data_IF_394954423840
#
_entry.id   IF_394954423840
#
_cell.length_a   1.000
_cell.length_b   1.000
_cell.length_c   1.000
_cell.angle_alpha   90.00
_cell.angle_beta   90.00
_cell.angle_gamma   90.00
#
_symmetry.space_group_name_H-M   'P 1'
#
loop_
_entity.id
_entity.type
_entity.pdbx_description
1 polymer ?
#
# COMPACT_ATOMS: atom_id res chain seq x y z
N UNK A 1 -4.94 10.64 -9.30
CA UNK A 1 -5.01 9.99 -7.63
C UNK A 1 -6.23 9.81 -7.03
N UNK A 2 -6.86 11.02 -7.01
CA UNK A 2 -8.29 10.72 -6.37
C UNK A 2 -9.37 9.76 -7.14
N UNK A 3 -9.13 10.10 -8.66
CA UNK A 3 -10.20 9.60 -9.09
C UNK A 3 -9.77 7.98 -9.18
N UNK A 4 -8.98 7.69 -9.12
CA UNK A 4 -8.28 6.12 -8.92
C UNK A 4 -9.06 5.37 -7.59
N UNK A 5 -8.14 6.46 -6.38
CA UNK A 5 -9.08 5.95 -5.17
C UNK A 5 -10.62 6.08 -5.02
N UNK A 6 -11.49 6.47 -5.78
CA UNK A 6 -12.72 7.07 -6.09
C UNK A 6 -13.15 5.47 -6.66
N UNK A 7 -12.89 5.42 -7.47
CA UNK A 7 -12.87 3.96 -8.70
C UNK A 7 -13.22 2.66 -7.32
N UNK A 8 -12.29 2.52 -6.77
CA UNK A 8 -11.70 1.44 -5.87
C UNK A 8 -12.63 1.37 -4.93
N UNK A 9 -13.18 3.08 -4.26
CA UNK A 9 -14.44 3.00 -3.27
C UNK A 9 -15.60 2.27 -4.17
N UNK A 10 -15.77 2.95 -5.15
CA UNK A 10 -16.70 2.15 -6.03
C UNK A 10 -17.17 1.16 -5.90
N UNK A 11 -15.92 0.27 -6.42
CA UNK A 11 -16.06 -1.92 -5.97
C UNK A 11 -16.00 -2.25 -5.19
N UNK A 12 -16.21 -1.30 -3.83
CA UNK A 12 -16.21 -2.27 -2.76
C UNK A 12 -14.98 -2.70 -2.39
N UNK A 13 -13.85 -1.83 -2.59
CA UNK A 13 -12.51 -2.65 -2.53
C UNK A 13 -12.29 -1.64 -1.08
N UNK A 14 -11.35 -2.05 -0.04
CA UNK A 14 -11.09 -1.66 0.73
C UNK A 14 -9.26 -0.90 0.61
N UNK A 15 -9.15 0.16 0.96
CA UNK A 15 -8.18 1.46 0.78
C UNK A 15 -7.53 1.38 1.83
N UNK A 16 -6.31 1.30 2.02
CA UNK A 16 -5.56 1.54 3.11
C UNK A 16 -3.77 2.31 2.76
N UNK A 17 -3.60 3.11 3.36
CA UNK A 17 -2.22 4.24 3.25
C UNK A 17 -1.35 3.21 4.23
N UNK A 18 -0.27 2.72 3.86
CA UNK A 18 1.16 1.91 5.04
C UNK A 18 2.23 2.66 4.27
N UNK A 19 2.72 3.86 5.65
CA UNK A 19 3.82 4.42 5.27
C UNK A 19 4.84 4.48 6.64
N UNK A 20 6.24 4.83 6.06
CA UNK A 20 7.42 4.55 7.28
C UNK A 20 7.29 5.92 8.12
N UNK A 21 6.48 7.09 7.72
CA UNK A 21 6.54 8.18 8.16
C UNK A 21 5.65 7.80 9.58
N UNK A 22 6.15 8.27 10.74
CA UNK A 22 5.40 8.49 12.09
C UNK A 22 3.76 9.15 11.69
N UNK A 23 2.72 8.11 12.95
CA UNK A 23 1.74 7.99 12.38
C UNK A 23 0.66 9.56 12.51
N UNK A 24 1.70 10.63 12.90
CA UNK A 24 1.06 11.77 13.30
C UNK A 24 1.05 12.68 11.95
N UNK A 25 2.29 12.43 11.49
CA UNK A 25 2.90 12.76 10.28
C UNK A 25 1.76 12.51 8.94
N UNK A 26 1.54 11.17 8.90
CA UNK A 26 0.64 10.49 7.95
C UNK A 26 -0.70 10.80 7.87
N UNK A 27 -0.99 11.28 9.36
CA UNK A 27 -2.50 11.61 9.65
C UNK A 27 -2.71 13.11 8.98
N UNK A 28 -1.21 13.80 8.79
CA UNK A 28 -1.62 15.46 8.69
C UNK A 28 -1.14 15.84 7.39
N UNK A 29 -0.55 14.44 6.55
CA UNK A 29 -0.63 14.74 5.21
C UNK A 29 -1.87 14.48 4.50
N UNK A 30 -2.47 13.59 5.02
CA UNK A 30 -4.03 12.77 4.51
C UNK A 30 -4.89 14.13 4.85
N UNK A 31 -4.68 14.60 6.32
CA UNK A 31 -5.34 15.46 5.90
C UNK A 31 -5.61 16.85 5.14
N UNK A 32 -4.40 17.36 5.33
CA UNK A 32 -4.31 18.42 4.29
C UNK A 32 -4.45 18.56 2.69
N UNK A 33 -4.32 17.07 2.49
CA UNK A 33 -4.47 17.08 0.68
C UNK A 33 -6.60 16.66 0.74
N UNK A 34 -7.11 16.37 2.09
CA UNK A 34 -8.43 16.12 1.90
C UNK A 34 -8.58 14.53 1.32
N UNK A 35 -7.31 13.27 1.28
CA UNK A 35 -7.89 12.20 0.90
C UNK A 35 -8.08 11.16 2.08
N UNK A 36 -8.59 11.57 3.37
CA UNK A 36 -9.13 10.67 4.33
C UNK A 36 -10.60 9.81 4.00
N UNK A 37 -11.38 10.60 3.19
CA UNK A 37 -12.25 10.37 2.84
C UNK A 37 -12.16 8.81 1.94
N UNK A 38 -11.09 8.42 1.17
CA UNK A 38 -10.67 7.59 0.62
C UNK A 38 -9.96 6.57 1.23
N UNK A 39 -9.80 6.06 2.29
CA UNK A 39 -8.66 5.52 2.82
C UNK A 39 -9.72 5.15 4.13
N UNK A 40 -9.62 3.45 4.23
CA UNK A 40 -10.40 2.89 5.57
C UNK A 40 -9.63 2.55 6.39
N UNK A 41 -8.53 2.78 6.75
CA UNK A 41 -6.98 2.72 7.48
C UNK A 41 -5.74 4.07 7.02
N UNK A 42 -5.47 4.45 7.80
CA UNK A 42 -4.17 5.36 7.37
C UNK A 42 -3.04 4.56 9.00
N UNK A 43 -2.21 4.20 8.26
CA UNK A 43 -0.93 3.29 8.98
C UNK A 43 0.14 3.98 8.83
N UNK A 44 0.61 4.82 9.62
CA UNK A 44 1.97 5.03 9.76
C UNK A 44 3.09 4.85 11.15
N UNK A 45 4.24 5.02 10.95
CA UNK A 45 4.89 4.01 11.94
C UNK A 45 4.38 4.81 13.37
N UNK A 46 4.12 3.06 14.28
CA UNK A 46 3.63 3.20 15.43
C UNK A 46 5.03 2.50 16.58
N UNK A 47 4.72 3.07 17.87
CA UNK A 47 5.26 2.34 18.63
C UNK A 47 5.37 0.85 18.66
N UNK A 48 5.63 -0.30 18.81
CA UNK A 48 5.43 -1.66 19.16
C UNK A 48 5.02 -2.70 17.74
N UNK A 49 4.54 -1.88 16.73
CA UNK A 49 4.37 -2.47 15.36
C UNK A 49 6.13 -2.39 14.36
N UNK A 50 6.73 -3.74 14.06
CA UNK A 50 7.48 -3.35 13.13
C UNK A 50 6.93 -2.56 12.16
N UNK A 51 7.99 -1.91 11.35
CA UNK A 51 7.98 -1.06 9.79
C UNK A 51 8.52 -1.75 8.71
N UNK A 52 7.76 -1.73 7.76
CA UNK A 52 8.43 -2.28 6.18
C UNK A 52 9.96 -2.69 6.44
N UNK A 53 10.91 -3.28 6.14
CA UNK A 53 10.18 -4.73 5.45
C UNK A 53 9.44 -5.74 5.95
N UNK A 54 8.98 -5.57 7.28
CA UNK A 54 8.28 -6.58 8.48
C UNK A 54 6.90 -6.80 7.67
N UNK A 55 6.32 -7.88 7.79
CA UNK A 55 4.67 -8.16 7.37
C UNK A 55 4.16 -7.53 8.62
N UNK A 56 4.45 -6.94 9.68
CA UNK A 56 3.73 -7.09 10.76
C UNK A 56 2.90 -5.69 10.85
N UNK A 57 3.10 -4.63 9.89
CA UNK A 57 2.35 -3.38 9.67
C UNK A 57 0.91 -3.86 8.61
N UNK A 58 1.24 -4.51 7.61
CA UNK A 58 0.38 -5.09 6.49
C UNK A 58 -0.87 -5.86 7.29
N UNK A 59 -0.17 -6.83 7.89
CA UNK A 59 -0.94 -8.13 8.70
C UNK A 59 -1.94 -7.25 9.52
N UNK A 60 -1.56 -6.21 10.64
CA UNK A 60 -2.16 -5.27 11.33
C UNK A 60 -3.55 -4.83 10.89
N UNK A 61 -3.03 -4.21 9.52
CA UNK A 61 -4.32 -3.71 8.51
C UNK A 61 -5.13 -4.59 8.23
N UNK A 62 -4.58 -5.96 7.60
CA UNK A 62 -6.01 -6.94 7.24
C UNK A 62 -6.72 -7.57 8.42
N UNK A 63 -5.84 -7.67 9.79
CA UNK A 63 -6.66 -7.98 11.12
C UNK A 63 -7.87 -6.57 11.21
N UNK A 64 -7.27 -5.44 11.14
CA UNK A 64 -8.12 -4.45 11.67
C UNK A 64 -9.38 -3.83 10.89
N UNK A 65 -8.57 -4.50 9.45
CA UNK A 65 -9.80 -4.68 7.99
C UNK A 65 -10.93 -5.74 8.10
N UNK A 66 -10.71 -6.12 8.56
CA UNK A 66 -11.53 -7.86 8.15
C UNK A 66 -11.10 -8.29 7.50
N UNK A 67 -9.93 -8.40 6.66
CA UNK A 67 -9.90 -8.91 5.54
C UNK A 67 -8.63 -9.88 5.09
N UNK A 68 -8.83 -10.84 4.24
CA UNK A 68 -7.57 -11.98 3.97
C UNK A 68 -6.10 -11.20 3.74
N UNK A 69 -5.30 -11.59 3.69
CA UNK A 69 -3.81 -11.30 3.18
C UNK A 69 -3.74 -12.01 1.98
N UNK A 70 -4.47 -12.76 1.89
CA UNK A 70 -4.22 -13.75 0.56
C UNK A 70 -4.77 -12.74 -0.94
N UNK A 71 -6.13 -12.18 -0.35
CA UNK A 71 -7.19 -10.70 -1.18
C UNK A 71 -6.53 -9.60 -0.84
N UNK A 72 -5.24 -9.74 -0.65
CA UNK A 72 -5.10 -7.69 -0.44
C UNK A 72 -3.92 -7.67 -1.66
N UNK A 73 -3.46 -6.64 -1.68
CA UNK A 73 -2.50 -6.24 -3.17
C UNK A 73 -1.65 -5.37 -1.63
N UNK A 74 -0.81 -5.04 -1.98
CA UNK A 74 0.32 -4.37 -1.75
C UNK A 74 1.04 -3.52 -2.84
N UNK A 75 0.46 -2.20 -3.14
CA UNK A 75 1.12 -1.70 -3.99
C UNK A 75 2.33 -0.32 -3.20
N UNK A 76 3.18 -0.45 -4.01
CA UNK A 76 4.45 0.45 -3.57
C UNK A 76 5.72 0.81 -4.42
N UNK A 77 6.46 1.98 -4.33
CA UNK A 77 7.46 2.09 -5.52
C UNK A 77 9.05 1.60 -4.90
N UNK A 78 8.88 1.06 -3.67
CA UNK A 78 10.36 0.21 -3.39
C UNK A 78 10.36 -1.01 -3.48
N UNK A 79 11.66 -1.24 -3.21
CA UNK A 79 11.39 -2.82 -2.61
C UNK A 79 11.39 -3.31 -1.13
N UNK A 80 11.11 -2.06 0.07
CA UNK A 80 10.43 -2.86 0.93
C UNK A 80 9.39 -2.97 0.89
N UNK A 81 8.45 -1.97 -0.13
CA UNK A 81 7.07 -2.30 -0.14
C UNK A 81 6.68 -3.83 -0.86
N UNK A 82 7.72 -4.10 -1.80
CA UNK A 82 7.42 -5.75 -1.95
C UNK A 82 7.72 -6.81 -1.02
N UNK A 83 8.94 -6.60 -0.70
CA UNK A 83 9.45 -7.33 0.71
C UNK A 83 8.24 -7.71 2.03
N UNK A 84 7.58 -6.45 2.28
CA UNK A 84 6.65 -6.03 3.27
C UNK A 84 5.41 -7.25 2.61
N UNK A 85 4.87 -7.04 1.51
CA UNK A 85 4.06 -7.77 0.82
C UNK A 85 3.87 -9.49 0.71
N UNK A 86 5.38 -9.23 0.44
CA UNK A 86 5.74 -10.98 -0.10
C UNK A 86 5.75 -11.54 1.48
N UNK A 87 6.25 -10.96 2.85
CA UNK A 87 6.27 -11.37 3.80
C UNK A 87 5.71 -11.96 4.42
N UNK A 88 4.10 -10.73 4.20
CA UNK A 88 2.67 -11.03 4.59
C UNK A 88 2.01 -12.19 3.94
N UNK A 89 2.26 -12.55 2.13
CA UNK A 89 1.53 -13.66 1.80
C UNK A 89 0.79 -12.93 1.29
N UNK A 90 1.20 -11.56 0.64
CA UNK A 90 -0.09 -10.98 -0.08
C UNK A 90 0.48 -10.97 -1.51
N UNK A 91 -0.28 -10.30 -2.42
CA UNK A 91 -0.20 -9.60 -3.66
C UNK A 91 0.93 -8.85 -3.60
N UNK A 92 1.73 -8.48 -4.51
CA UNK A 92 2.31 -7.18 -4.72
C UNK A 92 2.43 -6.73 -5.90
N UNK A 93 2.48 -5.25 -5.85
CA UNK A 93 2.73 -4.38 -7.23
C UNK A 93 3.59 -3.41 -7.17
N UNK A 94 4.88 -3.49 -7.78
CA UNK A 94 5.48 -2.25 -8.21
C UNK A 94 4.93 -1.37 -8.86
N UNK A 95 5.06 -0.02 -8.59
CA UNK A 95 4.60 1.30 -8.98
C UNK A 95 6.00 2.18 -9.42
N UNK A 96 6.12 2.61 -10.70
CA UNK A 96 7.31 3.25 -11.30
C UNK A 96 7.44 5.02 -11.31
N UNK A 97 7.08 5.43 -9.99
CA UNK A 97 7.10 6.72 -9.57
C UNK A 97 7.99 6.84 -8.64
N UNK A 98 9.14 6.46 -8.28
CA UNK A 98 9.92 6.98 -7.23
C UNK A 98 11.18 6.52 -7.96
N UNK A 99 12.26 6.39 -6.52
CA UNK A 99 13.73 6.99 -7.33
C UNK A 99 13.98 5.37 -7.86
N UNK A 100 13.60 4.46 -7.68
CA UNK A 100 13.46 2.75 -7.88
C UNK A 100 13.46 2.68 -9.49
N UNK A 101 14.25 1.88 -10.21
CA UNK A 101 14.15 1.29 -11.47
C UNK A 101 13.45 0.34 -11.35
N UNK A 102 12.81 -0.07 -13.04
CA UNK A 102 12.50 -1.37 -13.15
C UNK A 102 12.75 -2.50 -12.83
N UNK A 103 14.21 -1.98 -13.14
CA UNK A 103 14.83 -3.21 -12.95
C UNK A 103 15.02 -3.75 -11.46
N UNK A 104 15.21 -2.97 -10.96
CA UNK A 104 15.49 -3.01 -9.13
C UNK A 104 14.24 -3.26 -8.63
N UNK A 105 13.13 -2.86 -8.96
CA UNK A 105 11.77 -3.69 -8.57
C UNK A 105 11.62 -5.38 -9.31
N UNK A 106 12.34 -5.38 -10.21
CA UNK A 106 11.95 -6.90 -10.86
C UNK A 106 12.56 -7.87 -9.94
N UNK A 107 13.85 -7.33 -9.40
CA UNK A 107 14.96 -8.56 -8.39
C UNK A 107 13.83 -8.82 -7.46
N UNK A 108 13.07 -8.33 -6.96
CA UNK A 108 12.18 -8.59 -5.91
C UNK A 108 10.82 -9.21 -6.06
N UNK A 109 10.55 -9.71 -7.81
CA UNK A 109 9.75 -10.28 -8.24
C UNK A 109 8.71 -9.99 -7.79
N UNK A 110 7.71 -8.84 -7.80
CA UNK A 110 6.64 -8.77 -7.69
C UNK A 110 5.58 -9.18 -8.64
N UNK A 111 4.35 -9.37 -8.28
CA UNK A 111 3.16 -9.95 -8.77
C UNK A 111 2.83 -9.11 -9.93
N UNK A 112 3.07 -7.33 -9.91
CA UNK A 112 2.66 -6.64 -10.83
C UNK A 112 3.61 -5.45 -11.13
N UNK A 113 4.22 -5.10 -12.13
CA UNK A 113 4.34 -4.11 -11.98
C UNK A 113 3.79 -2.74 -12.97
N UNK A 114 3.17 -1.46 -12.43
CA UNK A 114 2.76 -0.93 -13.16
C UNK A 114 3.41 0.50 -13.27
N UNK A 115 3.13 1.43 -14.31
CA UNK A 115 3.96 2.89 -14.67
C UNK A 115 2.82 3.82 -14.31
N UNK A 116 1.50 3.66 -13.89
CA UNK A 116 0.46 4.39 -13.49
C UNK A 116 -0.19 4.13 -12.50
N UNK A 117 -0.74 5.16 -11.28
CA UNK A 117 -1.33 4.41 -10.55
C UNK A 117 -2.92 3.88 -10.57
N UNK A 118 -3.28 4.38 -12.26
CA UNK A 118 -4.37 4.15 -12.92
C UNK A 118 -4.59 2.82 -12.83
N UNK A 119 -3.63 2.18 -13.60
CA UNK A 119 -3.38 0.97 -14.24
C UNK A 119 -4.17 0.14 -12.60
N UNK A 120 -3.60 0.19 -11.49
CA UNK A 120 -4.41 -0.77 -10.40
C UNK A 120 -5.60 -1.25 -11.00
N UNK A 121 -6.30 -0.16 -11.71
CA UNK A 121 -7.88 -0.47 -12.03
C UNK A 121 -8.33 -2.03 -12.15
N UNK A 122 -6.98 -2.10 -13.16
CA UNK A 122 -6.88 -3.32 -14.35
C UNK A 122 -6.65 -4.29 -13.57
N UNK A 123 -5.58 -4.40 -12.45
CA UNK A 123 -4.92 -5.24 -11.28
C UNK A 123 -5.84 -6.24 -10.64
N UNK A 124 -6.78 -4.95 -9.88
CA UNK A 124 -7.42 -5.30 -9.10
C UNK A 124 -9.52 -6.18 -9.35
#
# INVERSE_FOLDING_TARGET
VEETLASLKDRNIKVSLLTTKIQDQADRIIDHFDLRKYFDLVMGRRDGIAHKPSPEPLLKICIDLAVDVKNTLMAGDTELDIQCGKNAGSYTCGVLYGYRTKELLEIEKPDFIIGDIREILEVV
#
